data_IF_571730904550
#
_entry.id   IF_571730904550
#
_cell.length_a   1.000
_cell.length_b   1.000
_cell.length_c   1.000
_cell.angle_alpha   90.00
_cell.angle_beta   90.00
_cell.angle_gamma   90.00
#
_symmetry.space_group_name_H-M   'P 1'
#
loop_
_entity.id
_entity.type
_entity.pdbx_description
1 polymer ?
#
# COMPACT_ATOMS: atom_id res chain seq x y z
N UNK A 1 -16.61 27.03 -55.95
CA UNK A 1 -16.60 27.89 -54.86
C UNK A 1 -15.60 27.76 -54.13
N UNK A 2 -14.73 28.21 -53.32
CA UNK A 2 -14.87 29.66 -53.08
C UNK A 2 -15.99 30.32 -52.27
N UNK A 3 -15.36 30.06 -50.54
CA UNK A 3 -16.31 31.48 -49.93
C UNK A 3 -14.84 32.23 -49.46
N UNK A 4 -14.71 33.46 -48.97
CA UNK A 4 -13.35 34.12 -48.86
C UNK A 4 -13.76 34.76 -46.94
N UNK A 5 -11.54 35.04 -46.96
CA UNK A 5 -10.93 35.70 -45.78
C UNK A 5 -11.73 36.98 -45.96
N UNK A 6 -12.56 36.87 -44.63
CA UNK A 6 -12.66 38.51 -44.39
C UNK A 6 -12.89 39.02 -42.49
N UNK A 7 -12.09 40.36 -42.07
CA UNK A 7 -11.42 40.83 -40.70
C UNK A 7 -10.00 39.69 -40.40
N UNK A 8 -8.83 40.17 -39.99
CA UNK A 8 -8.53 42.00 -40.06
C UNK A 8 -9.36 42.27 -38.55
N UNK A 9 -9.05 42.09 -37.75
CA UNK A 9 -8.72 42.56 -36.24
C UNK A 9 -7.43 42.33 -35.35
N UNK A 10 -6.37 43.26 -35.24
CA UNK A 10 -5.47 43.21 -34.53
C UNK A 10 -5.95 44.33 -33.34
N UNK A 11 -5.98 43.27 -32.26
CA UNK A 11 -5.78 44.31 -30.67
C UNK A 11 -5.68 43.37 -30.09
N UNK A 12 -4.31 43.10 -29.28
CA UNK A 12 -3.53 42.72 -28.21
C UNK A 12 -4.93 42.25 -27.04
N UNK A 13 -4.09 40.96 -27.16
CA UNK A 13 -4.11 40.03 -26.00
C UNK A 13 -2.65 39.19 -26.42
N UNK A 14 -1.70 39.49 -25.77
CA UNK A 14 -0.82 38.87 -25.51
C UNK A 14 -0.74 38.15 -24.02
N UNK A 15 -1.62 36.79 -24.58
CA UNK A 15 -1.52 36.05 -23.14
C UNK A 15 0.45 35.41 -23.45
N UNK A 16 1.12 36.00 -22.97
CA UNK A 16 2.35 35.71 -22.94
C UNK A 16 2.08 33.85 -21.74
N UNK A 17 2.28 33.00 -22.34
CA UNK A 17 2.54 31.86 -21.71
C UNK A 17 4.11 32.31 -20.49
N UNK A 18 4.15 33.10 -20.12
CA UNK A 18 5.15 33.27 -18.62
C UNK A 18 5.09 31.53 -18.11
N UNK A 19 5.44 30.85 -18.29
CA UNK A 19 5.37 29.74 -17.44
C UNK A 19 6.61 30.10 -16.81
N UNK A 20 6.65 30.78 -15.59
CA UNK A 20 7.36 30.48 -15.10
C UNK A 20 7.67 28.82 -14.31
N UNK A 21 8.77 28.67 -13.92
CA UNK A 21 9.17 26.98 -13.77
C UNK A 21 8.20 27.13 -12.15
N UNK A 22 7.32 26.69 -11.83
CA UNK A 22 6.75 26.94 -10.79
C UNK A 22 6.68 25.23 -10.56
N UNK A 23 7.35 25.01 -9.46
CA UNK A 23 7.68 23.46 -9.07
C UNK A 23 6.51 23.13 -9.34
N UNK A 24 6.12 21.82 -9.61
CA UNK A 24 4.68 20.94 -10.06
C UNK A 24 4.50 20.12 -8.74
N UNK A 25 3.41 20.25 -7.94
CA UNK A 25 2.95 19.68 -6.80
C UNK A 25 3.03 18.08 -7.35
N UNK A 26 4.36 17.36 -6.38
CA UNK A 26 4.44 16.48 -6.62
C UNK A 26 3.45 15.04 -5.83
N UNK A 27 2.81 14.68 -6.62
CA UNK A 27 1.79 13.78 -5.89
C UNK A 27 2.25 12.56 -5.74
N UNK A 28 1.96 12.51 -4.37
CA UNK A 28 2.41 11.23 -3.70
C UNK A 28 1.53 10.29 -3.71
N UNK A 29 1.66 8.55 -3.40
CA UNK A 29 0.55 7.83 -3.45
C UNK A 29 -0.02 7.67 -2.21
N UNK A 30 -1.34 7.25 -2.46
CA UNK A 30 -2.45 6.49 -1.23
C UNK A 30 -2.40 5.52 -1.18
N UNK A 31 -1.17 4.60 -1.95
CA UNK A 31 -1.68 3.20 -2.13
C UNK A 31 -1.24 2.57 -0.76
N UNK A 32 -1.66 2.05 0.29
CA UNK A 32 -1.46 1.21 1.36
C UNK A 32 -1.81 -0.22 2.03
N UNK A 33 -2.09 -1.18 0.28
CA UNK A 33 -2.21 -2.38 0.43
C UNK A 33 -1.72 -3.48 1.04
N UNK A 34 -1.65 -4.33 1.89
CA UNK A 34 -1.07 -5.39 2.48
C UNK A 34 -1.62 -6.40 1.18
N UNK A 35 -0.95 -7.17 0.19
CA UNK A 35 -1.53 -7.93 -0.79
C UNK A 35 -0.96 -9.61 -0.48
N UNK A 36 0.02 -9.85 0.20
CA UNK A 36 0.45 -10.59 0.98
C UNK A 36 1.27 -11.04 1.96
N UNK A 37 0.74 -12.04 2.68
CA UNK A 37 1.87 -11.99 4.08
C UNK A 37 2.10 -13.77 4.08
N UNK A 38 3.63 -14.17 3.76
CA UNK A 38 4.14 -15.71 4.28
C UNK A 38 4.67 -15.92 5.99
N UNK A 39 4.18 -16.81 5.98
CA UNK A 39 4.83 -17.58 7.05
C UNK A 39 5.62 -18.89 7.23
N UNK A 40 7.13 -18.88 7.12
CA UNK A 40 7.72 -20.16 7.04
C UNK A 40 6.90 -21.07 5.72
N UNK A 41 7.14 -20.30 4.90
CA UNK A 41 6.67 -20.60 3.17
C UNK A 41 5.26 -21.08 2.86
N UNK A 42 4.47 -20.52 3.98
CA UNK A 42 2.67 -20.68 4.36
C UNK A 42 2.09 -19.58 3.91
N UNK A 43 1.67 -19.19 2.63
CA UNK A 43 0.76 -17.94 2.20
C UNK A 43 -0.09 -17.71 3.56
N UNK A 44 -0.70 -16.14 3.98
CA UNK A 44 -1.96 -15.87 4.49
C UNK A 44 -2.94 -16.20 3.66
N UNK A 45 -4.37 -15.90 4.19
CA UNK A 45 -5.16 -15.39 3.29
C UNK A 45 -5.54 -13.89 3.86
N UNK A 46 -5.89 -13.07 3.00
CA UNK A 46 -5.56 -11.67 3.24
C UNK A 46 -6.85 -11.16 2.73
N UNK A 47 -8.00 -10.33 3.59
CA UNK A 47 -9.11 -10.18 3.41
C UNK A 47 -8.97 -8.44 3.78
N UNK A 48 -9.14 -7.69 2.36
CA UNK A 48 -8.61 -6.38 2.38
C UNK A 48 -10.20 -5.98 2.95
N UNK A 49 -11.23 -6.20 2.58
CA UNK A 49 -11.94 -5.66 3.32
C UNK A 49 -12.48 -5.39 5.11
N UNK A 50 -12.43 -6.66 5.73
CA UNK A 50 -11.58 -6.59 6.91
C UNK A 50 -10.71 -5.96 7.53
N UNK A 51 -9.83 -6.03 6.61
CA UNK A 51 -8.14 -5.23 7.43
C UNK A 51 -7.31 -6.75 8.17
N UNK A 52 -8.14 -7.85 7.88
CA UNK A 52 -7.38 -9.12 8.82
C UNK A 52 -6.82 -9.89 7.57
N UNK A 53 -5.65 -10.75 8.48
CA UNK A 53 -4.58 -11.35 7.82
C UNK A 53 -4.92 -12.83 8.53
N UNK A 54 -5.16 -13.98 7.69
CA UNK A 54 -5.05 -15.27 8.75
C UNK A 54 -4.07 -16.17 8.00
N UNK A 55 -3.81 -16.67 9.09
CA UNK A 55 -2.50 -17.87 8.61
C UNK A 55 -2.78 -19.05 9.53
N UNK A 56 -2.41 -20.66 8.97
CA UNK A 56 -3.08 -21.89 9.42
C UNK A 56 -1.25 -22.56 9.53
N UNK A 57 -0.87 -22.83 10.58
CA UNK A 57 0.28 -23.33 10.84
C UNK A 57 0.14 -24.84 10.99
N UNK A 58 1.56 -25.82 10.88
CA UNK A 58 1.42 -27.12 10.86
C UNK A 58 1.48 -27.12 12.81
N UNK A 59 0.71 -28.43 12.99
CA UNK A 59 0.99 -28.76 14.52
C UNK A 59 2.51 -28.73 14.57
N UNK A 60 2.33 -28.51 15.98
CA UNK A 60 4.09 -28.37 16.82
C UNK A 60 4.79 -27.03 16.60
N UNK A 61 4.18 -25.87 16.13
CA UNK A 61 5.01 -24.84 15.36
C UNK A 61 5.36 -23.83 16.38
N UNK A 62 6.37 -23.56 16.36
CA UNK A 62 6.26 -22.45 17.75
C UNK A 62 6.20 -21.14 17.31
N UNK A 63 4.97 -20.71 17.76
CA UNK A 63 4.63 -19.03 17.39
C UNK A 63 5.09 -17.77 18.27
N UNK A 64 5.95 -17.90 19.17
CA UNK A 64 6.92 -16.86 19.81
C UNK A 64 7.32 -16.28 18.89
N UNK A 65 8.13 -16.90 18.35
CA UNK A 65 9.18 -16.06 17.40
C UNK A 65 9.06 -16.38 16.38
N UNK A 66 8.61 -15.69 15.15
CA UNK A 66 8.32 -16.22 13.78
C UNK A 66 8.65 -14.82 13.53
N UNK A 67 9.53 -15.01 11.75
CA UNK A 67 9.33 -14.11 10.40
C UNK A 67 8.71 -14.05 9.61
N UNK A 68 8.53 -13.07 9.21
CA UNK A 68 7.73 -12.96 7.95
C UNK A 68 7.86 -12.26 6.68
N UNK A 69 7.40 -12.76 5.52
CA UNK A 69 7.59 -11.65 4.50
C UNK A 69 6.35 -11.14 3.97
N UNK A 70 6.47 -9.70 3.73
CA UNK A 70 4.89 -9.11 3.32
C UNK A 70 5.20 -8.65 2.21
N UNK A 71 4.42 -8.46 1.19
CA UNK A 71 4.45 -7.77 -0.25
C UNK A 71 3.08 -6.30 0.43
N UNK A 72 3.42 -4.90 0.22
CA UNK A 72 2.76 -3.82 0.44
C UNK A 72 2.79 -2.80 -0.82
N UNK A 73 1.91 -2.16 -1.04
CA UNK A 73 1.91 -1.29 -1.96
C UNK A 73 3.00 -1.03 -2.06
N UNK A 74 3.10 -0.33 -3.48
CA UNK A 74 4.45 0.76 -3.73
C UNK A 74 5.13 1.59 -3.25
N UNK A 75 5.88 1.71 -2.61
CA UNK A 75 6.14 2.94 -1.97
C UNK A 75 5.57 3.25 -0.30
N UNK A 76 4.96 2.23 -0.05
CA UNK A 76 4.38 1.93 1.37
C UNK A 76 5.60 1.70 2.12
N UNK A 77 5.47 1.81 3.07
CA UNK A 77 5.87 1.14 4.46
C UNK A 77 5.26 0.32 5.45
N UNK A 78 5.68 -0.87 6.23
CA UNK A 78 4.96 -1.76 7.34
C UNK A 78 5.56 -1.75 8.33
N UNK A 79 5.06 -1.49 9.55
CA UNK A 79 5.45 -2.01 10.73
C UNK A 79 4.41 -2.56 11.86
N UNK A 80 5.19 -3.29 12.80
CA UNK A 80 5.97 -3.71 13.16
C UNK A 80 7.30 -4.40 11.60
N UNK A 81 8.21 -4.17 11.93
CA UNK A 81 9.23 -4.95 10.43
C UNK A 81 8.90 -6.35 10.20
N UNK A 82 7.97 -7.10 9.69
CA UNK A 82 7.78 -8.69 9.46
C UNK A 82 9.10 -9.40 9.48
N UNK A 83 10.12 -9.14 9.07
CA UNK A 83 11.63 -9.50 8.73
C UNK A 83 12.35 -9.75 10.36
N UNK A 84 12.01 -8.66 11.42
CA UNK A 84 11.78 -9.36 12.66
C UNK A 84 11.03 -10.53 13.40
N UNK A 85 11.93 -11.31 14.37
CA UNK A 85 11.17 -11.93 15.24
C UNK A 85 10.18 -11.63 15.64
N UNK A 86 8.79 -11.97 16.07
CA UNK A 86 7.43 -11.38 16.55
C UNK A 86 6.84 -13.11 17.20
N UNK A 87 6.14 -12.26 18.17
CA UNK A 87 5.11 -13.06 19.15
C UNK A 87 3.75 -13.13 18.46
N UNK A 88 3.45 -14.14 17.50
CA UNK A 88 2.18 -14.44 17.34
C UNK A 88 1.02 -15.20 17.82
N UNK A 89 1.42 -15.36 19.43
CA UNK A 89 0.89 -15.92 20.33
C UNK A 89 -1.08 -15.32 20.20
N UNK A 90 -0.93 -13.92 20.23
CA UNK A 90 -2.36 -13.22 19.87
C UNK A 90 -2.15 -12.49 19.21
N UNK A 91 -3.11 -12.21 18.43
CA UNK A 91 -3.42 -11.20 17.05
C UNK A 91 -2.48 -9.97 17.07
N UNK A 92 -1.49 -9.68 15.90
CA UNK A 92 -0.46 -8.60 15.48
C UNK A 92 -1.16 -7.89 14.97
N UNK A 93 -1.30 -6.65 15.40
CA UNK A 93 -1.74 -5.21 14.57
C UNK A 93 -0.28 -5.04 14.02
N UNK A 94 -0.36 -5.02 12.60
CA UNK A 94 0.43 -4.17 11.22
C UNK A 94 -0.22 -2.93 10.55
N UNK A 95 0.73 -1.66 10.89
CA UNK A 95 -0.11 -0.76 9.99
C UNK A 95 0.70 -0.66 9.14
N UNK A 96 0.28 -0.17 7.62
CA UNK A 96 0.87 -0.08 6.28
C UNK A 96 0.49 1.55 6.17
N UNK A 97 1.90 2.16 5.65
CA UNK A 97 1.62 3.38 5.62
C UNK A 97 2.41 4.03 4.02
N UNK A 98 1.23 4.53 3.01
CA UNK A 98 1.65 5.10 1.95
C UNK A 98 2.88 6.50 2.08
N UNK A 99 2.86 6.21 0.42
CA UNK A 99 3.77 7.38 0.71
C UNK A 99 3.31 8.89 0.75
N UNK A 100 2.33 9.17 0.81
CA UNK A 100 1.53 10.54 1.48
C UNK A 100 1.78 10.50 2.82
N UNK A 101 1.57 9.49 3.84
CA UNK A 101 1.57 9.51 5.02
C UNK A 101 0.36 8.92 5.88
N UNK A 102 -0.61 8.82 5.10
CA UNK A 102 -2.06 8.04 5.35
C UNK A 102 -1.74 6.71 5.74
N UNK A 103 -2.89 6.20 6.42
CA UNK A 103 -2.53 4.44 7.41
C UNK A 103 -3.50 3.52 7.53
N UNK A 104 -3.00 2.44 6.94
CA UNK A 104 -4.00 1.01 7.11
C UNK A 104 -3.47 0.31 8.55
N UNK A 105 -4.48 -0.04 9.21
CA UNK A 105 -3.90 -1.21 9.84
C UNK A 105 -4.49 -2.88 9.39
N UNK A 106 -4.13 -3.25 9.81
CA UNK A 106 -4.28 -4.73 9.43
C UNK A 106 -3.92 -5.67 10.67
N UNK A 107 -4.41 -7.19 10.96
CA UNK A 107 -4.78 -7.66 12.24
C UNK A 107 -4.23 -8.81 11.68
N UNK A 108 -3.39 -9.41 12.10
CA UNK A 108 -2.89 -10.86 11.57
C UNK A 108 -3.17 -11.71 12.96
N UNK A 109 -3.85 -12.85 12.07
CA UNK A 109 -4.29 -14.11 13.47
C UNK A 109 -3.35 -15.00 12.92
N UNK A 110 -2.72 -15.71 13.50
CA UNK A 110 -1.89 -17.08 13.66
C UNK A 110 -2.58 -18.36 14.30
N UNK A 111 -2.83 -19.38 13.12
CA UNK A 111 -3.60 -20.72 14.06
C UNK A 111 -2.89 -21.39 13.85
N UNK A 112 -2.55 -22.48 15.25
CA UNK A 112 -1.28 -23.93 14.83
C UNK A 112 -2.78 -24.83 15.05
N UNK A 113 -2.87 -25.72 14.35
CA UNK A 113 -3.11 -26.65 13.85
C UNK A 113 -3.21 -27.86 15.31
N UNK A 114 -4.23 -28.02 16.12
CA UNK A 114 -3.99 -29.20 17.29
C UNK A 114 -4.31 -30.39 16.42
N UNK A 115 -3.84 -31.20 17.35
CA UNK A 115 -4.23 -33.01 17.10
C UNK A 115 -5.56 -33.40 17.83
N UNK A 116 -6.09 -33.70 17.58
CA UNK A 116 -7.58 -34.28 18.65
C UNK A 116 -6.94 -35.40 19.17
#
# INVERSE_FOLDING_TARGET
>A
MKTPNFFLIALLLLVITSCSKDDEPVVKSELKELTSFVIKDIEATVDEQLKTVAITLPVGTTVTALKATAEISEKASISPDPTTAIDYSNPVKFTVTAEDGTTKEYTITVTVLSAA
#
